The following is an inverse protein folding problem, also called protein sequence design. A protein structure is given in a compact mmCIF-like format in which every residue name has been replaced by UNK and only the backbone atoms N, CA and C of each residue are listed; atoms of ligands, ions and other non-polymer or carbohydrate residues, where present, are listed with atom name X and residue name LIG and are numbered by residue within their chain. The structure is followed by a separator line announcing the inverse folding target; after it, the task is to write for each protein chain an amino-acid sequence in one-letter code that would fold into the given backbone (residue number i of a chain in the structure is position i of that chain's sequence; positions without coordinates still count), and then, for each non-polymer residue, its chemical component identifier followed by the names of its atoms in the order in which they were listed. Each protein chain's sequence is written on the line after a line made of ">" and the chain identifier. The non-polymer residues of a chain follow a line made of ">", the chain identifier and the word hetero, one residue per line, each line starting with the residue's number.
data_IF_113056234836
#
_entry.id   IF_113056234836
#
_cell.length_a   1.000
_cell.length_b   1.000
_cell.length_c   1.000
_cell.angle_alpha   90.00
_cell.angle_beta   90.00
_cell.angle_gamma   90.00
#
_symmetry.space_group_name_H-M   'P 1'
#
loop_
_entity.id
_entity.type
_entity.pdbx_description
1 polymer ?
#
# COMPACT_ATOMS: atom_id res chain seq x y z
N UNK A 1 -42.41 -109.77 -157.90
CA UNK A 1 -41.13 -109.89 -158.56
C UNK A 1 -40.20 -110.90 -157.35
N UNK A 2 -39.59 -111.95 -157.24
CA UNK A 2 -38.90 -112.47 -158.78
C UNK A 2 -37.63 -112.85 -158.69
N UNK A 3 -37.60 -114.05 -159.69
CA UNK A 3 -36.13 -114.40 -160.23
C UNK A 3 -35.15 -114.91 -158.32
N UNK A 4 -34.43 -116.18 -159.22
CA UNK A 4 -33.90 -116.87 -160.06
C UNK A 4 -33.28 -118.37 -159.61
N UNK A 5 -33.80 -119.63 -159.71
CA UNK A 5 -33.51 -120.22 -161.28
C UNK A 5 -32.29 -121.31 -160.95
N UNK A 6 -31.81 -122.23 -161.16
CA UNK A 6 -30.54 -122.89 -161.70
C UNK A 6 -29.74 -124.29 -160.45
N UNK A 7 -29.79 -125.36 -160.94
CA UNK A 7 -29.66 -126.32 -161.77
C UNK A 7 -29.69 -127.85 -161.27
N UNK A 8 -29.97 -129.08 -162.35
CA UNK A 8 -28.97 -129.85 -162.92
C UNK A 8 -29.50 -131.62 -163.13
N UNK A 9 -28.97 -132.36 -163.83
CA UNK A 9 -28.96 -133.20 -164.76
C UNK A 9 -29.61 -134.75 -164.04
N UNK A 10 -30.05 -135.36 -164.96
CA UNK A 10 -30.59 -135.97 -166.12
C UNK A 10 -30.60 -137.30 -166.46
N UNK A 11 -31.15 -137.76 -167.20
CA UNK A 11 -30.51 -139.28 -168.29
C UNK A 11 -30.80 -140.67 -167.36
N UNK A 12 -31.10 -141.46 -168.01
CA UNK A 12 -31.24 -141.98 -169.24
C UNK A 12 -32.24 -143.25 -169.37
N UNK A 13 -32.85 -143.28 -170.65
CA UNK A 13 -33.84 -145.01 -170.78
C UNK A 13 -33.15 -146.20 -170.92
N UNK A 14 -33.68 -146.68 -171.18
CA UNK A 14 -33.93 -147.46 -172.57
C UNK A 14 -34.57 -149.32 -172.74
N UNK A 15 -35.41 -149.32 -173.63
CA UNK A 15 -36.55 -150.00 -173.55
C UNK A 15 -37.01 -151.66 -174.73
N UNK A 16 -38.59 -151.66 -175.11
CA UNK A 16 -38.80 -152.84 -176.24
C UNK A 16 -38.79 -154.42 -175.57
N UNK A 17 -39.67 -155.46 -176.30
CA UNK A 17 -41.06 -154.59 -177.14
C UNK A 17 -41.77 -155.66 -177.43
N UNK A 18 -42.87 -155.62 -177.93
CA UNK A 18 -44.27 -156.48 -178.79
C UNK A 18 -44.00 -157.58 -179.26
N UNK A 19 -44.89 -158.73 -179.07
CA UNK A 19 -46.47 -158.34 -179.00
C UNK A 19 -47.45 -159.22 -179.86
N UNK A 20 -49.05 -159.02 -179.65
CA UNK A 20 -49.95 -160.11 -180.19
C UNK A 20 -49.90 -161.59 -179.63
N UNK A 21 -50.91 -162.25 -179.48
CA UNK A 21 -52.64 -161.93 -180.05
C UNK A 21 -53.81 -162.58 -179.34
N UNK A 22 -54.89 -161.14 -178.83
CA UNK A 22 -56.49 -161.47 -178.52
C UNK A 22 -56.48 -162.81 -177.38
N UNK A 23 -56.89 -162.20 -176.50
CA UNK A 23 -57.50 -163.04 -175.13
C UNK A 23 -57.60 -162.47 -173.85
N UNK A 24 -57.72 -161.12 -173.73
CA UNK A 24 -57.08 -159.89 -172.64
C UNK A 24 -57.65 -158.99 -172.48
N UNK A 25 -59.09 -158.73 -172.65
CA UNK A 25 -60.04 -157.65 -172.24
C UNK A 25 -60.10 -157.19 -170.98
N UNK A 26 -60.62 -158.76 -170.05
CA UNK A 26 -60.85 -158.37 -168.38
C UNK A 26 -59.86 -157.83 -167.80
N UNK A 27 -58.75 -158.42 -168.57
CA UNK A 27 -57.47 -157.99 -167.70
C UNK A 27 -56.98 -156.47 -167.50
N UNK A 28 -57.19 -155.79 -168.53
CA UNK A 28 -57.13 -154.30 -168.92
C UNK A 28 -57.85 -153.57 -167.96
N UNK A 29 -59.47 -153.98 -167.77
CA UNK A 29 -60.10 -153.34 -166.49
C UNK A 29 -59.74 -152.78 -165.23
N UNK A 30 -59.73 -154.50 -164.75
CA UNK A 30 -58.76 -154.67 -163.27
C UNK A 30 -57.50 -153.82 -163.31
N UNK A 31 -56.57 -153.78 -164.44
CA UNK A 31 -55.25 -153.15 -164.11
C UNK A 31 -55.70 -151.65 -164.49
N UNK A 32 -56.70 -150.61 -164.81
CA UNK A 32 -56.47 -150.04 -164.83
C UNK A 32 -57.96 -149.24 -163.43
N UNK A 33 -58.23 -150.52 -162.59
CA UNK A 33 -58.87 -150.38 -162.03
C UNK A 33 -58.07 -149.86 -160.98
N UNK A 34 -56.87 -151.15 -160.96
CA UNK A 34 -55.58 -151.38 -159.83
C UNK A 34 -55.21 -149.42 -159.84
N UNK A 35 -54.39 -149.37 -161.12
CA UNK A 35 -53.78 -148.31 -161.58
C UNK A 35 -54.79 -146.27 -160.70
N UNK A 36 -56.04 -146.71 -161.35
CA UNK A 36 -56.65 -145.64 -160.49
C UNK A 36 -57.41 -145.38 -159.21
N UNK A 37 -57.11 -146.54 -158.13
CA UNK A 37 -57.60 -146.63 -156.81
C UNK A 37 -55.88 -146.35 -156.11
N UNK A 38 -54.26 -146.73 -157.31
CA UNK A 38 -53.38 -146.41 -156.51
C UNK A 38 -53.04 -144.90 -157.16
N UNK A 39 -53.13 -144.10 -157.80
CA UNK A 39 -53.76 -142.87 -158.25
C UNK A 39 -53.76 -142.15 -156.67
N UNK A 40 -55.69 -142.39 -156.25
CA UNK A 40 -56.26 -141.96 -155.56
C UNK A 40 -55.83 -142.20 -154.32
N UNK A 41 -55.11 -143.43 -154.35
CA UNK A 41 -54.16 -143.33 -152.85
C UNK A 41 -52.81 -142.55 -152.33
N UNK A 42 -52.45 -142.38 -153.77
CA UNK A 42 -51.29 -141.14 -153.78
C UNK A 42 -51.85 -139.82 -153.71
N UNK A 43 -53.12 -139.22 -154.06
CA UNK A 43 -53.29 -138.34 -153.84
C UNK A 43 -53.79 -137.74 -152.53
N UNK A 44 -54.64 -139.29 -151.85
CA UNK A 44 -55.15 -138.98 -150.33
C UNK A 44 -54.11 -138.75 -150.03
N UNK A 45 -52.74 -139.62 -150.36
CA UNK A 45 -51.51 -139.93 -149.24
C UNK A 45 -50.56 -138.15 -149.50
N UNK A 46 -50.75 -137.54 -150.71
CA UNK A 46 -50.57 -136.09 -150.52
C UNK A 46 -50.69 -135.50 -149.71
N UNK A 47 -52.22 -135.65 -149.58
CA UNK A 47 -53.35 -134.67 -148.80
C UNK A 47 -52.91 -135.07 -147.72
N UNK A 48 -53.02 -136.18 -147.14
CA UNK A 48 -52.03 -136.92 -146.08
C UNK A 48 -51.05 -136.30 -145.38
N UNK A 49 -50.17 -136.22 -146.19
CA UNK A 49 -48.95 -135.60 -145.68
C UNK A 49 -48.61 -134.23 -145.62
N UNK A 50 -49.55 -133.35 -146.65
CA UNK A 50 -49.85 -132.03 -146.62
C UNK A 50 -50.57 -131.59 -145.26
N UNK A 51 -51.53 -132.51 -145.11
CA UNK A 51 -52.16 -131.80 -143.31
C UNK A 51 -51.60 -132.45 -142.49
N UNK A 52 -50.69 -133.79 -142.27
CA UNK A 52 -49.72 -133.78 -141.42
C UNK A 52 -48.68 -133.25 -140.98
N UNK A 53 -48.35 -132.05 -142.76
CA UNK A 53 -47.57 -131.10 -142.46
C UNK A 53 -47.87 -130.09 -142.00
N UNK A 54 -49.20 -129.34 -141.87
CA UNK A 54 -49.94 -128.00 -141.52
C UNK A 54 -50.03 -128.48 -140.27
N UNK A 55 -50.41 -130.25 -139.60
CA UNK A 55 -50.47 -130.30 -138.51
C UNK A 55 -49.39 -130.21 -137.61
N UNK A 56 -47.95 -130.53 -137.93
CA UNK A 56 -46.96 -130.24 -137.56
C UNK A 56 -46.15 -128.47 -137.60
N UNK A 57 -46.34 -128.08 -138.77
CA UNK A 57 -46.14 -126.66 -138.69
C UNK A 57 -47.50 -125.83 -137.97
N UNK A 58 -48.84 -126.27 -137.74
CA UNK A 58 -49.31 -125.62 -136.52
C UNK A 58 -49.25 -126.05 -135.00
N UNK A 59 -48.74 -127.25 -134.94
CA UNK A 59 -47.92 -127.91 -133.38
C UNK A 59 -46.43 -127.26 -133.36
N UNK A 60 -45.71 -126.47 -134.73
CA UNK A 60 -44.55 -126.20 -133.99
C UNK A 60 -45.26 -124.16 -133.56
N UNK A 61 -45.95 -124.08 -134.13
CA UNK A 61 -46.48 -122.62 -133.93
C UNK A 61 -47.06 -122.61 -132.87
N UNK A 62 -47.32 -123.29 -132.28
CA UNK A 62 -48.40 -123.81 -130.57
C UNK A 62 -47.39 -123.73 -130.00
N UNK A 63 -46.52 -124.73 -130.31
CA UNK A 63 -45.12 -125.03 -128.99
C UNK A 63 -44.21 -123.53 -128.82
N UNK A 64 -44.18 -123.05 -130.36
CA UNK A 64 -43.47 -121.63 -130.02
C UNK A 64 -44.64 -120.41 -129.21
N UNK A 65 -45.70 -120.76 -129.59
CA UNK A 65 -47.31 -119.78 -128.72
C UNK A 65 -46.71 -119.86 -127.57
N UNK A 66 -46.97 -121.52 -127.03
CA UNK A 66 -46.51 -121.61 -125.56
C UNK A 66 -45.50 -121.56 -124.90
N UNK A 67 -44.34 -121.14 -125.49
CA UNK A 67 -43.18 -120.64 -125.59
C UNK A 67 -42.59 -119.15 -125.06
N UNK A 68 -43.38 -118.80 -125.77
CA UNK A 68 -43.95 -117.23 -126.13
C UNK A 68 -44.68 -116.92 -124.81
N UNK A 69 -45.54 -117.31 -124.82
CA UNK A 69 -46.38 -117.21 -123.58
C UNK A 69 -45.92 -117.28 -121.97
N UNK A 70 -44.98 -118.53 -122.17
CA UNK A 70 -44.63 -118.59 -120.73
C UNK A 70 -43.27 -117.59 -120.24
N UNK A 71 -42.74 -117.17 -121.38
CA UNK A 71 -41.68 -116.07 -121.88
C UNK A 71 -42.40 -114.87 -121.12
N UNK A 72 -43.65 -114.18 -121.80
CA UNK A 72 -44.20 -113.17 -121.66
C UNK A 72 -44.95 -113.28 -120.04
N UNK A 73 -45.61 -114.44 -119.49
CA UNK A 73 -45.64 -114.67 -117.81
C UNK A 73 -44.49 -114.53 -117.05
N UNK A 74 -43.16 -115.33 -117.30
CA UNK A 74 -41.80 -114.80 -116.66
C UNK A 74 -41.09 -113.29 -116.91
N UNK A 75 -41.97 -112.73 -117.76
CA UNK A 75 -41.55 -110.96 -117.91
C UNK A 75 -42.15 -110.36 -117.03
N UNK A 76 -43.50 -110.74 -116.94
CA UNK A 76 -44.50 -110.69 -116.26
C UNK A 76 -44.45 -110.56 -114.75
N UNK A 77 -44.25 -111.56 -113.83
CA UNK A 77 -43.25 -112.40 -113.01
C UNK A 77 -42.27 -110.93 -112.63
N UNK A 78 -41.36 -111.28 -113.32
CA UNK A 78 -40.23 -109.86 -113.24
C UNK A 78 -40.53 -108.61 -113.28
N UNK A 79 -41.32 -108.73 -114.28
CA UNK A 79 -41.92 -106.98 -113.94
C UNK A 79 -42.94 -106.36 -112.97
N UNK A 80 -43.49 -107.51 -112.15
CA UNK A 80 -44.20 -107.59 -110.96
C UNK A 80 -42.86 -106.87 -109.89
N UNK A 81 -42.38 -108.21 -109.46
CA UNK A 81 -41.28 -108.28 -108.69
C UNK A 81 -40.42 -106.35 -108.57
N UNK A 82 -39.98 -106.32 -109.69
CA UNK A 82 -39.29 -105.08 -109.71
C UNK A 82 -40.08 -104.13 -109.90
N UNK A 83 -41.41 -103.94 -109.86
CA UNK A 83 -42.16 -103.00 -109.61
C UNK A 83 -42.67 -102.60 -108.10
N UNK A 84 -43.15 -104.07 -107.55
CA UNK A 84 -42.84 -104.02 -106.32
C UNK A 84 -41.78 -103.76 -105.26
N UNK A 85 -40.31 -104.16 -106.10
CA UNK A 85 -38.92 -103.22 -105.31
C UNK A 85 -38.79 -101.84 -105.68
N UNK A 86 -39.26 -101.28 -106.86
CA UNK A 86 -39.42 -100.33 -106.67
C UNK A 86 -40.13 -99.37 -105.68
N UNK A 87 -41.34 -99.59 -105.61
CA UNK A 87 -42.27 -99.15 -104.72
C UNK A 87 -42.02 -99.21 -103.41
N UNK A 88 -41.06 -100.19 -102.78
CA UNK A 88 -40.81 -100.64 -101.89
C UNK A 88 -39.35 -99.36 -101.45
N UNK A 89 -38.25 -99.60 -102.26
CA UNK A 89 -37.48 -98.65 -102.76
C UNK A 89 -37.86 -96.67 -102.25
N UNK A 90 -38.94 -96.60 -102.61
CA UNK A 90 -39.62 -95.98 -103.31
C UNK A 90 -40.22 -95.09 -101.52
N UNK A 91 -40.57 -96.01 -101.20
CA UNK A 91 -41.00 -95.42 -99.64
C UNK A 91 -40.03 -95.69 -98.16
N UNK A 92 -39.07 -96.45 -98.63
CA UNK A 92 -37.57 -96.27 -97.92
C UNK A 92 -37.06 -94.58 -98.44
N UNK A 93 -37.02 -94.48 -99.37
CA UNK A 93 -36.53 -93.39 -99.70
C UNK A 93 -37.24 -92.27 -98.93
N UNK A 94 -38.66 -92.28 -99.32
CA UNK A 94 -39.58 -91.47 -98.39
C UNK A 94 -39.54 -91.49 -97.21
N UNK A 95 -39.39 -92.58 -96.54
CA UNK A 95 -38.73 -92.34 -94.76
C UNK A 95 -37.53 -92.12 -94.29
N UNK A 96 -36.49 -92.15 -95.47
CA UNK A 96 -35.31 -91.67 -94.94
C UNK A 96 -35.29 -89.90 -95.14
N UNK A 97 -36.25 -89.32 -96.26
CA UNK A 97 -35.78 -88.32 -96.74
C UNK A 97 -36.74 -87.19 -95.18
N UNK A 98 -38.01 -87.75 -94.49
CA UNK A 98 -38.93 -87.85 -93.63
C UNK A 98 -38.04 -87.99 -92.05
N UNK A 99 -36.98 -88.76 -92.24
CA UNK A 99 -36.03 -88.90 -90.72
C UNK A 99 -35.07 -87.68 -91.02
N UNK A 100 -34.36 -87.83 -92.34
CA UNK A 100 -33.25 -86.35 -92.73
C UNK A 100 -34.25 -85.38 -92.57
N UNK A 101 -35.46 -84.94 -93.05
CA UNK A 101 -35.83 -83.86 -92.20
C UNK A 101 -35.98 -83.35 -90.92
N UNK A 102 -36.22 -84.61 -90.26
CA UNK A 102 -36.58 -84.46 -88.90
C UNK A 102 -35.33 -84.29 -88.05
N UNK A 103 -34.04 -85.06 -88.46
CA UNK A 103 -32.86 -84.53 -87.72
C UNK A 103 -32.49 -83.53 -88.01
N UNK A 104 -32.58 -82.92 -89.50
CA UNK A 104 -32.55 -81.28 -89.87
C UNK A 104 -33.13 -80.49 -89.01
N UNK A 105 -34.21 -80.65 -88.81
CA UNK A 105 -34.95 -79.82 -87.35
C UNK A 105 -34.38 -79.65 -86.08
N UNK A 106 -33.93 -81.00 -85.56
CA UNK A 106 -33.21 -80.88 -84.51
C UNK A 106 -32.12 -80.42 -84.15
N UNK A 107 -30.96 -80.63 -85.45
CA UNK A 107 -29.55 -80.35 -85.59
C UNK A 107 -29.73 -78.60 -85.35
N UNK A 108 -30.91 -77.95 -85.95
CA UNK A 108 -31.13 -76.57 -85.96
C UNK A 108 -31.57 -76.05 -84.90
N UNK A 109 -32.35 -76.80 -83.77
CA UNK A 109 -32.75 -76.94 -82.64
C UNK A 109 -31.59 -76.60 -81.64
N UNK A 110 -31.21 -77.46 -81.86
CA UNK A 110 -29.72 -77.29 -80.95
C UNK A 110 -29.02 -76.73 -81.24
N UNK A 111 -28.47 -76.20 -82.66
CA UNK A 111 -27.60 -74.93 -82.93
C UNK A 111 -28.39 -73.23 -82.24
N UNK A 112 -29.38 -73.39 -82.24
CA UNK A 112 -30.39 -72.12 -81.88
C UNK A 112 -29.95 -72.36 -80.41
N UNK A 113 -30.58 -73.45 -79.58
CA UNK A 113 -29.93 -73.60 -78.01
C UNK A 113 -28.47 -73.84 -77.49
N UNK A 114 -27.36 -73.75 -78.76
CA UNK A 114 -26.25 -73.37 -78.26
C UNK A 114 -26.07 -71.94 -78.36
N UNK A 115 -26.42 -71.10 -79.74
CA UNK A 115 -26.07 -70.03 -79.50
C UNK A 115 -26.45 -68.80 -78.94
N UNK A 116 -28.03 -69.49 -77.74
CA UNK A 116 -28.57 -68.65 -76.91
C UNK A 116 -27.65 -68.75 -75.73
N UNK A 117 -27.11 -70.53 -75.58
CA UNK A 117 -26.32 -70.97 -74.22
C UNK A 117 -24.50 -69.78 -74.65
N UNK A 118 -24.29 -69.97 -75.16
CA UNK A 118 -22.51 -69.38 -75.78
C UNK A 118 -23.53 -67.68 -75.46
N UNK A 119 -24.24 -66.58 -75.62
CA UNK A 119 -24.31 -65.20 -75.29
C UNK A 119 -24.98 -65.58 -74.01
N UNK A 120 -25.59 -65.95 -73.51
CA UNK A 120 -25.43 -66.47 -72.03
C UNK A 120 -24.60 -66.78 -71.56
N UNK A 121 -23.18 -67.44 -71.36
CA UNK A 121 -22.29 -67.87 -71.33
C UNK A 121 -20.97 -66.93 -71.55
N UNK A 122 -21.32 -65.72 -72.52
CA UNK A 122 -20.66 -64.37 -72.55
C UNK A 122 -20.95 -63.38 -71.63
N UNK A 123 -22.43 -63.08 -71.24
CA UNK A 123 -23.09 -62.30 -70.55
C UNK A 123 -22.60 -62.71 -69.04
N UNK A 124 -22.66 -63.98 -68.60
CA UNK A 124 -22.21 -64.52 -67.03
C UNK A 124 -20.82 -64.27 -66.81
N UNK A 125 -19.83 -63.99 -67.72
CA UNK A 125 -18.20 -64.08 -67.94
C UNK A 125 -17.93 -62.72 -67.92
N UNK A 126 -18.86 -61.61 -68.52
CA UNK A 126 -18.95 -60.47 -68.67
C UNK A 126 -19.17 -59.83 -66.65
N UNK A 127 -20.17 -60.36 -66.69
CA UNK A 127 -20.84 -60.34 -64.72
C UNK A 127 -19.79 -60.48 -64.12
N UNK A 128 -19.28 -61.92 -64.19
CA UNK A 128 -18.49 -62.43 -62.98
C UNK A 128 -16.53 -61.14 -63.14
N UNK A 129 -16.20 -60.51 -64.49
CA UNK A 129 -14.95 -59.56 -64.50
C UNK A 129 -15.74 -58.42 -63.85
N UNK A 130 -16.76 -57.93 -64.05
CA UNK A 130 -17.74 -56.64 -63.32
C UNK A 130 -17.76 -56.74 -61.68
N UNK A 131 -18.04 -57.75 -61.15
CA UNK A 131 -18.07 -58.26 -60.23
C UNK A 131 -16.58 -58.59 -59.31
N UNK A 132 -15.51 -58.87 -60.25
CA UNK A 132 -14.28 -58.78 -59.76
C UNK A 132 -13.40 -57.37 -59.78
N UNK A 133 -13.91 -56.89 -60.72
CA UNK A 133 -13.62 -55.36 -60.66
C UNK A 133 -13.84 -54.42 -59.47
N UNK A 134 -15.73 -54.27 -58.99
CA UNK A 134 -16.05 -54.05 -58.27
C UNK A 134 -15.51 -54.93 -56.94
N UNK A 135 -14.64 -56.03 -56.51
CA UNK A 135 -14.23 -56.73 -55.55
C UNK A 135 -12.59 -56.05 -55.75
N UNK A 136 -12.24 -55.20 -56.51
CA UNK A 136 -10.67 -55.07 -56.33
C UNK A 136 -11.20 -53.77 -55.77
N UNK A 137 -12.19 -52.37 -56.15
CA UNK A 137 -12.26 -51.32 -56.00
C UNK A 137 -12.78 -50.86 -54.22
N UNK A 138 -13.67 -51.70 -53.81
CA UNK A 138 -14.26 -52.14 -52.25
C UNK A 138 -12.95 -52.85 -51.87
N UNK A 139 -11.89 -53.66 -51.98
CA UNK A 139 -10.73 -53.77 -51.49
C UNK A 139 -9.59 -52.73 -51.41
N UNK A 140 -9.18 -52.09 -51.71
CA UNK A 140 -8.58 -50.55 -52.34
C UNK A 140 -9.31 -49.94 -51.62
N UNK A 141 -10.48 -49.24 -51.15
CA UNK A 141 -11.15 -48.24 -50.31
C UNK A 141 -11.05 -49.20 -48.88
N UNK A 142 -11.40 -50.10 -48.53
CA UNK A 142 -11.15 -51.41 -47.53
C UNK A 142 -9.66 -51.04 -47.03
N UNK A 143 -9.08 -50.99 -47.62
CA UNK A 143 -7.46 -50.70 -47.23
C UNK A 143 -7.04 -49.14 -46.90
N UNK A 144 -7.57 -48.49 -48.13
CA UNK A 144 -7.82 -46.72 -47.42
C UNK A 144 -8.58 -46.74 -46.11
N UNK A 145 -9.31 -47.21 -45.85
CA UNK A 145 -9.98 -47.27 -44.77
C UNK A 145 -9.33 -47.46 -43.42
N UNK A 146 -8.71 -48.62 -43.35
CA UNK A 146 -7.76 -49.24 -42.68
C UNK A 146 -6.44 -48.56 -42.10
N UNK A 147 -5.94 -47.59 -43.33
CA UNK A 147 -5.00 -46.78 -43.05
C UNK A 147 -5.75 -45.56 -42.50
N UNK A 148 -6.41 -44.95 -43.02
CA UNK A 148 -7.05 -43.46 -42.21
C UNK A 148 -7.24 -44.05 -40.95
N UNK A 149 -8.15 -45.12 -40.35
CA UNK A 149 -8.04 -45.45 -38.97
C UNK A 149 -7.10 -46.01 -38.28
N UNK A 150 -5.87 -46.26 -38.93
CA UNK A 150 -4.63 -46.13 -38.06
C UNK A 150 -4.15 -44.92 -38.20
N UNK A 151 -3.91 -44.08 -39.31
CA UNK A 151 -3.61 -42.54 -38.73
C UNK A 151 -4.60 -41.74 -37.64
N UNK A 152 -5.82 -42.21 -37.65
CA UNK A 152 -7.00 -41.27 -36.54
C UNK A 152 -6.21 -42.02 -35.24
N UNK A 153 -6.25 -43.12 -35.46
CA UNK A 153 -5.92 -44.03 -33.94
C UNK A 153 -4.40 -43.28 -33.44
N UNK A 154 -3.25 -43.14 -34.01
CA UNK A 154 -2.17 -42.90 -33.88
C UNK A 154 -2.37 -41.19 -33.12
N UNK A 155 -3.26 -40.51 -34.34
CA UNK A 155 -3.42 -39.02 -33.93
C UNK A 155 -4.37 -39.12 -32.29
N UNK A 156 -5.33 -39.90 -32.09
CA UNK A 156 -5.86 -39.76 -31.28
C UNK A 156 -5.20 -40.00 -29.52
N UNK A 157 -3.80 -40.92 -30.11
CA UNK A 157 -3.67 -41.28 -28.85
C UNK A 157 -2.17 -40.09 -28.60
N UNK A 158 -2.00 -39.72 -29.95
CA UNK A 158 -0.82 -38.07 -29.45
C UNK A 158 -1.85 -37.23 -28.63
N UNK A 159 -2.81 -36.80 -29.20
CA UNK A 159 -3.76 -35.40 -28.64
C UNK A 159 -4.13 -36.54 -27.40
N UNK A 160 -4.11 -37.55 -27.30
CA UNK A 160 -4.37 -37.98 -25.39
C UNK A 160 -3.25 -37.92 -24.49
N UNK A 161 -1.98 -37.99 -25.26
CA UNK A 161 -0.40 -37.47 -24.65
C UNK A 161 -0.43 -36.22 -23.92
N UNK A 162 -1.05 -35.29 -25.01
CA UNK A 162 -0.70 -34.22 -25.21
C UNK A 162 -1.62 -33.17 -23.71
N UNK A 163 -2.74 -34.11 -24.03
CA UNK A 163 -3.74 -33.63 -23.36
C UNK A 163 -3.19 -33.72 -21.71
N UNK A 164 -3.20 -34.65 -21.41
CA UNK A 164 -2.34 -35.29 -19.77
C UNK A 164 -1.23 -34.67 -19.84
N UNK A 165 -0.29 -33.78 -20.42
CA UNK A 165 0.67 -33.15 -20.53
C UNK A 165 0.25 -32.16 -19.83
N UNK A 166 -0.92 -31.51 -20.27
CA UNK A 166 -2.04 -29.86 -20.39
C UNK A 166 -2.54 -30.01 -18.75
N UNK A 167 -2.91 -31.55 -18.72
CA UNK A 167 -3.31 -31.65 -16.94
C UNK A 167 -2.52 -31.48 -15.95
N UNK A 168 -1.03 -32.13 -16.20
CA UNK A 168 -0.03 -31.85 -15.17
C UNK A 168 0.41 -30.13 -15.39
N UNK A 169 0.33 -29.55 -16.48
CA UNK A 169 0.94 -27.89 -16.39
C UNK A 169 -0.38 -27.54 -16.07
N UNK A 170 -1.41 -27.72 -16.14
CA UNK A 170 -2.89 -27.09 -15.13
C UNK A 170 -2.56 -27.24 -13.47
N UNK A 171 -2.03 -28.41 -13.09
CA UNK A 171 -1.88 -28.66 -11.61
C UNK A 171 -0.53 -27.99 -11.10
N UNK A 172 0.27 -27.92 -12.18
CA UNK A 172 1.71 -27.68 -11.52
C UNK A 172 1.44 -26.04 -11.11
N UNK A 173 0.52 -24.94 -12.30
CA UNK A 173 -0.15 -23.86 -12.22
C UNK A 173 -0.80 -23.53 -11.27
N UNK A 174 -1.68 -24.70 -10.86
CA UNK A 174 -2.84 -24.59 -9.51
C UNK A 174 -2.00 -24.04 -8.29
N UNK A 175 -0.97 -25.37 -8.17
CA UNK A 175 -0.03 -25.07 -6.82
C UNK A 175 0.62 -24.10 -6.78
N UNK A 176 1.45 -23.58 -7.81
CA UNK A 176 1.91 -22.28 -7.65
C UNK A 176 0.96 -21.26 -7.53
N UNK A 177 0.15 -20.94 -7.90
CA UNK A 177 -0.99 -19.73 -7.23
C UNK A 177 -1.55 -19.82 -5.97
N UNK A 178 -1.85 -21.37 -5.47
CA UNK A 178 -2.08 -21.00 -4.22
C UNK A 178 -0.77 -20.81 -3.14
N UNK A 179 0.35 -21.45 -3.76
CA UNK A 179 1.64 -20.76 -3.10
C UNK A 179 1.66 -19.68 -2.91
N UNK A 180 1.46 -18.55 -3.99
CA UNK A 180 1.81 -17.17 -4.07
C UNK A 180 0.76 -16.89 -3.56
N UNK A 181 -0.44 -17.01 -3.13
CA UNK A 181 -1.79 -16.45 -2.48
C UNK A 181 -1.49 -16.90 -1.29
N UNK A 182 -0.89 -17.86 -0.46
CA UNK A 182 -0.63 -17.85 0.59
C UNK A 182 0.82 -16.83 1.44
N UNK A 183 1.58 -17.15 0.26
CA UNK A 183 2.72 -15.80 0.54
C UNK A 183 2.50 -14.77 0.23
N UNK A 184 1.28 -13.91 -0.46
CA UNK A 184 0.33 -12.73 -0.88
C UNK A 184 -0.02 -12.47 0.88
N UNK A 185 -1.38 -13.63 1.21
CA UNK A 185 -1.63 -13.07 2.54
C UNK A 185 -1.12 -13.42 3.56
N UNK A 186 0.64 -14.15 4.15
CA UNK A 186 1.20 -13.46 4.86
C UNK A 186 1.87 -12.69 4.95
N UNK A 187 2.30 -12.31 3.72
CA UNK A 187 2.75 -10.44 3.65
C UNK A 187 1.93 -9.44 3.59
N UNK A 188 0.58 -9.68 3.54
CA UNK A 188 -0.52 -8.83 3.87
C UNK A 188 -0.66 -8.26 5.67
N UNK A 189 -0.61 -9.66 6.05
CA UNK A 189 -0.65 -9.96 7.60
C UNK A 189 0.66 -9.59 8.24
N UNK A 190 1.65 -9.27 7.46
CA UNK A 190 2.69 -8.61 8.00
C UNK A 190 2.94 -7.58 7.87
N UNK A 191 2.78 -7.22 6.89
CA UNK A 191 2.13 -5.42 6.52
C UNK A 191 1.08 -4.33 7.24
N UNK A 192 0.26 -5.23 7.87
CA UNK A 192 -0.75 -4.73 8.71
C UNK A 192 -0.55 -4.88 9.79
N UNK A 193 0.49 -6.13 10.65
CA UNK A 193 1.22 -5.90 11.52
C UNK A 193 2.24 -4.75 11.85
N UNK A 194 3.08 -4.40 10.74
CA UNK A 194 4.38 -3.08 10.86
C UNK A 194 3.45 -2.42 11.12
N UNK A 195 1.99 -2.04 9.93
CA UNK A 195 1.74 -0.74 10.43
C UNK A 195 0.96 -0.35 11.80
N UNK A 196 0.37 -1.41 12.15
CA UNK A 196 -0.16 -1.51 13.59
C UNK A 196 1.41 -0.67 14.52
N UNK A 197 1.95 -1.38 14.62
CA UNK A 197 3.49 -1.02 14.90
C UNK A 197 3.97 -0.06 15.18
N UNK A 198 3.84 0.68 13.65
CA UNK A 198 4.55 2.03 13.74
C UNK A 198 2.84 3.18 14.20
N UNK A 199 1.92 2.56 14.47
CA UNK A 199 1.13 3.59 14.97
C UNK A 199 0.97 3.90 16.31
N UNK A 200 1.66 2.61 16.93
CA UNK A 200 1.61 2.44 18.50
C UNK A 200 3.12 3.34 18.78
N UNK A 201 4.12 3.52 17.73
CA UNK A 201 5.56 3.67 17.58
C UNK A 201 5.53 5.48 17.73
N UNK A 202 4.52 5.94 16.56
CA UNK A 202 4.07 7.30 16.83
C UNK A 202 3.28 8.33 17.77
N UNK A 203 2.15 6.76 18.61
CA UNK A 203 1.45 7.12 19.19
C UNK A 203 2.26 7.76 20.61
N UNK A 204 3.39 6.91 20.96
CA UNK A 204 4.29 6.40 21.94
C UNK A 204 5.66 8.26 22.18
N UNK A 205 5.46 8.20 20.69
CA UNK A 205 6.68 9.33 20.43
C UNK A 205 5.78 10.98 20.25
N UNK A 206 4.67 10.80 19.76
CA UNK A 206 3.43 11.80 20.61
C UNK A 206 3.22 12.80 21.82
N UNK A 207 3.08 11.16 22.75
CA UNK A 207 3.25 11.07 24.58
C UNK A 207 4.11 11.94 24.78
N UNK A 208 5.42 10.92 24.51
CA UNK A 208 6.42 11.38 24.83
C UNK A 208 6.58 12.97 25.07
N UNK A 209 6.68 13.35 23.24
CA UNK A 209 6.64 14.60 23.03
C UNK A 209 5.81 15.91 23.75
N UNK A 210 4.50 15.24 23.92
CA UNK A 210 3.70 16.30 24.83
C UNK A 210 4.12 16.47 26.03
N UNK A 211 4.86 15.03 26.90
CA UNK A 211 5.15 15.17 28.06
C UNK A 211 6.59 16.36 28.42
N UNK A 212 7.50 16.07 27.07
CA UNK A 212 8.24 16.59 27.31
C UNK A 212 8.07 18.60 26.99
N UNK A 213 6.79 18.80 26.36
CA UNK A 213 6.66 20.04 26.18
C UNK A 213 5.86 20.44 27.38
N UNK A 214 5.28 19.61 28.06
CA UNK A 214 4.55 20.23 29.28
C UNK A 214 5.51 20.30 30.37
N UNK A 215 6.82 19.44 30.61
CA UNK A 215 7.88 19.85 31.41
C UNK A 215 8.92 21.15 31.30
N UNK A 216 8.75 21.22 29.87
CA UNK A 216 9.58 22.84 29.37
C UNK A 216 8.65 23.63 29.74
N UNK A 217 7.61 23.85 29.95
CA UNK A 217 6.54 25.09 30.21
C UNK A 217 6.96 24.78 31.63
N UNK A 218 6.28 23.95 32.73
CA UNK A 218 6.53 23.86 33.93
C UNK A 218 8.33 24.46 34.03
N UNK A 219 9.47 24.09 33.94
CA UNK A 219 10.95 24.61 34.00
C UNK A 219 10.13 26.21 33.55
N UNK A 220 10.20 26.10 32.74
CA UNK A 220 10.22 27.95 32.40
C UNK A 220 9.20 28.57 33.46
N UNK A 221 7.91 28.04 33.86
CA UNK A 221 6.72 28.67 34.51
C UNK A 221 8.02 29.05 36.42
N UNK A 222 8.46 27.82 36.67
CA UNK A 222 9.12 27.72 37.57
C UNK A 222 10.35 28.74 37.90
N UNK A 223 11.30 28.61 36.50
CA UNK A 223 12.58 29.93 36.16
C UNK A 223 11.92 31.11 36.24
N UNK A 224 10.48 31.38 35.69
CA UNK A 224 9.99 33.09 35.90
C UNK A 224 9.17 33.14 37.15
N UNK A 225 9.10 32.40 38.38
CA UNK A 225 8.57 32.66 39.71
C UNK A 225 9.69 32.54 40.31
N UNK A 226 11.30 31.87 40.23
CA UNK A 226 12.35 31.82 41.45
C UNK A 226 13.04 33.68 40.24
N UNK A 227 13.27 33.81 39.16
CA UNK A 227 13.29 35.15 38.88
C UNK A 227 12.40 36.10 39.34
N UNK A 228 11.16 36.23 39.83
CA UNK A 228 10.49 36.70 40.60
C UNK A 228 10.70 37.04 41.90
N UNK A 229 11.12 36.30 42.70
CA UNK A 229 11.75 35.21 43.96
C UNK A 229 13.02 36.32 44.00
N UNK A 230 13.90 35.77 43.18
CA UNK A 230 14.90 36.65 43.67
C UNK A 230 15.02 38.27 42.88
N UNK A 231 14.14 38.45 42.37
CA UNK A 231 14.21 40.31 41.66
C UNK A 231 13.38 41.03 43.24
N UNK A 232 12.71 40.44 43.66
CA UNK A 232 11.83 40.68 44.66
C UNK A 232 13.16 40.91 46.34
N UNK A 233 13.63 39.31 46.12
CA UNK A 233 14.28 39.66 47.40
C UNK A 233 15.69 40.13 47.32
N UNK A 234 16.31 40.66 45.75
CA UNK A 234 17.02 41.85 45.77
C UNK A 234 16.74 43.30 45.87
N UNK A 235 15.33 43.10 45.93
CA UNK A 235 14.73 44.88 46.43
C UNK A 235 14.92 44.68 47.81
N UNK A 236 14.56 43.63 48.41
CA UNK A 236 14.55 44.05 49.77
C UNK A 236 15.91 43.83 50.54
N UNK A 237 16.82 42.88 49.80
CA UNK A 237 18.41 43.67 50.39
C UNK A 237 18.56 44.99 50.21
N UNK A 238 18.32 45.38 49.32
CA UNK A 238 18.66 47.59 48.94
C UNK A 238 18.09 47.94 49.77
N UNK A 239 16.45 47.67 50.19
CA UNK A 239 15.96 48.15 51.23
C UNK A 239 16.30 48.20 52.57
N UNK A 240 17.06 47.08 53.23
CA UNK A 240 17.82 46.83 54.30
C UNK A 240 19.39 47.79 54.20
N UNK A 241 19.82 47.60 53.13
CA UNK A 241 21.18 48.15 53.03
C UNK A 241 20.75 49.69 53.00
N UNK A 242 19.61 50.15 52.33
CA UNK A 242 19.48 51.53 52.70
C UNK A 242 19.33 51.82 54.33
N UNK A 243 18.15 51.38 54.61
CA UNK A 243 17.92 51.35 56.28
C UNK A 243 19.55 50.96 57.18
N UNK A 244 19.93 50.24 56.59
CA UNK A 244 21.44 50.04 57.56
C UNK A 244 21.86 51.52 57.29
N UNK A 245 21.99 51.84 55.54
CA UNK A 245 22.77 53.67 55.64
C UNK A 245 22.21 54.54 56.67
N UNK A 246 21.19 54.73 56.82
CA UNK A 246 20.01 55.57 57.55
C UNK A 246 20.89 55.20 58.58
N UNK A 247 20.55 54.03 59.40
CA UNK A 247 20.74 53.99 60.58
C UNK A 247 22.55 54.31 61.24
N UNK A 248 23.11 54.27 60.05
CA UNK A 248 24.56 54.50 60.36
C UNK A 248 24.90 56.04 60.03
N UNK A 249 23.86 56.57 59.44
CA UNK A 249 23.89 58.34 59.25
C UNK A 249 23.81 58.80 60.62
N UNK A 250 22.26 57.81 61.58
CA UNK A 250 22.11 58.40 62.40
C UNK A 250 22.97 57.82 63.48
N UNK A 251 23.33 57.17 63.52
CA UNK A 251 24.53 56.48 64.54
C UNK A 251 25.48 57.64 64.81
N UNK A 252 26.22 58.03 63.65
CA UNK A 252 27.66 58.83 63.37
C UNK A 252 26.35 60.20 63.80
N UNK A 253 25.35 60.67 63.08
CA UNK A 253 24.55 61.77 63.79
C UNK A 253 24.36 61.64 65.23
N UNK A 254 24.53 60.96 65.94
CA UNK A 254 24.22 60.67 67.24
C UNK A 254 25.67 60.65 68.36
N UNK A 255 26.61 60.06 67.72
CA UNK A 255 27.65 60.13 68.25
C UNK A 255 28.38 61.49 68.10
N UNK A 256 28.46 61.91 66.45
CA UNK A 256 28.72 64.03 66.83
C UNK A 256 27.76 64.58 67.69
N UNK A 257 26.80 63.81 68.58
CA UNK A 257 25.96 64.89 69.56
C UNK A 257 26.26 64.59 70.55
N UNK A 258 26.88 63.46 71.14
CA UNK A 258 27.56 62.84 72.04
C UNK A 258 28.88 63.52 72.32
N UNK A 259 29.68 63.53 71.58
CA UNK A 259 30.60 64.18 71.13
C UNK A 259 30.72 65.44 71.56
N UNK A 260 29.61 66.47 71.34
CA UNK A 260 29.07 67.90 71.47
C UNK A 260 29.02 67.87 73.08
N UNK A 261 28.00 66.68 73.41
CA UNK A 261 27.76 67.02 74.78
C UNK A 261 28.52 66.55 75.75
N UNK A 262 29.82 66.17 75.38
CA UNK A 262 30.95 65.71 75.92
C UNK A 262 31.47 66.66 76.13
N UNK A 263 32.30 67.61 74.95
CA UNK A 263 33.09 68.85 75.03
C UNK A 263 31.88 70.07 75.73
N UNK A 264 31.09 70.31 75.60
CA UNK A 264 29.73 70.96 76.50
C UNK A 264 30.35 70.66 78.06
N UNK A 265 30.48 69.47 78.71
CA UNK A 265 30.34 69.04 79.90
C UNK A 265 32.03 69.25 80.08
N UNK A 266 32.48 69.38 79.53
CA UNK A 266 34.12 69.43 79.60
C UNK A 266 34.26 71.00 79.68
N UNK A 267 33.69 71.62 79.10
CA UNK A 267 33.44 73.45 79.29
C UNK A 267 33.26 73.43 80.27
N UNK A 268 31.82 72.84 80.79
CA UNK A 268 31.22 73.10 82.34
C UNK A 268 32.02 72.69 83.46
N UNK A 269 32.75 71.78 83.12
CA UNK A 269 33.84 71.34 84.07
C UNK A 269 35.18 72.21 84.20
N UNK A 270 35.45 72.85 83.20
CA UNK A 270 36.43 74.21 83.18
C UNK A 270 35.86 74.97 83.40
N UNK A 271 34.51 75.47 83.51
CA UNK A 271 33.95 76.86 83.91
C UNK A 271 33.34 76.49 85.69
N UNK A 272 33.22 74.82 86.12
CA UNK A 272 33.53 74.76 87.79
C UNK A 272 34.82 75.18 88.28
N UNK A 273 35.73 74.61 87.21
CA UNK A 273 37.33 74.97 87.82
C UNK A 273 37.44 76.32 88.01
N UNK A 274 37.21 77.52 86.91
CA UNK A 274 36.92 78.68 87.22
C UNK A 274 36.44 79.16 87.94
N UNK A 275 35.07 79.15 88.04
CA UNK A 275 34.35 79.22 89.96
C UNK A 275 34.80 78.99 90.93
N UNK A 276 35.36 77.70 90.99
CA UNK A 276 35.90 77.28 92.37
C UNK A 276 37.67 77.93 92.28
N UNK A 277 38.08 78.57 91.55
CA UNK A 277 39.55 79.63 91.04
C UNK A 277 39.19 80.68 91.56
N UNK A 278 38.11 81.31 90.97
CA UNK A 278 37.18 82.56 91.56
C UNK A 278 36.72 82.55 92.99
N UNK A 279 36.05 81.61 93.30
CA UNK A 279 35.63 81.92 94.91
C UNK A 279 36.71 81.58 95.86
N UNK A 280 38.08 80.65 95.87
CA UNK A 280 39.19 81.12 96.42
C UNK A 280 40.12 82.03 96.28
N UNK A 281 39.95 82.80 95.33
CA UNK A 281 40.35 84.33 94.97
C UNK A 281 39.46 85.38 96.11
N UNK A 282 38.52 84.51 96.05
CA UNK A 282 37.07 85.89 96.60
C UNK A 282 37.15 85.43 98.11
N UNK A 283 37.85 84.27 98.21
CA UNK A 283 38.17 83.44 99.78
C UNK A 283 39.39 84.40 100.44
N UNK A 284 40.56 84.23 99.50
CA UNK A 284 41.48 85.38 99.79
C UNK A 284 41.01 86.56 100.19
N UNK A 285 40.50 87.37 98.81
CA UNK A 285 40.23 88.45 99.19
C UNK A 285 39.59 89.03 100.38
N UNK A 286 38.18 87.95 100.86
CA UNK A 286 37.88 88.46 102.21
C UNK A 286 39.02 87.70 103.06
N UNK A 287 39.66 87.26 102.95
CA UNK A 287 40.54 87.24 104.41
C UNK A 287 41.55 88.22 104.52
N UNK A 288 42.34 88.47 103.22
CA UNK A 288 43.08 89.92 103.28
C UNK A 288 41.62 91.26 103.98
N UNK A 289 40.94 91.11 103.26
CA UNK A 289 39.56 92.35 103.55
C UNK A 289 39.28 91.99 105.53
N UNK A 290 39.58 90.96 105.89
CA UNK A 290 39.32 90.68 107.27
C UNK A 290 40.95 90.68 108.00
N UNK A 291 41.99 90.83 107.31
CA UNK A 291 43.42 91.34 107.96
C UNK A 291 43.25 92.76 108.21
N UNK A 292 43.07 93.15 106.54
CA UNK A 292 42.93 94.64 106.76
C UNK A 292 41.99 95.30 107.83
N UNK A 293 40.57 94.89 107.95
CA UNK A 293 40.11 95.05 109.46
C UNK A 293 40.90 95.18 110.68
N UNK A 294 41.64 93.95 110.49
CA UNK A 294 42.12 94.13 112.28
C UNK A 294 43.61 95.25 112.32
N UNK A 295 43.94 95.02 111.07
CA UNK A 295 45.18 96.11 111.11
C UNK A 295 44.47 97.29 111.19
N UNK A 296 43.44 98.18 110.30
CA UNK A 296 42.49 99.19 110.54
C UNK A 296 42.23 99.12 112.23
N UNK A 297 41.79 97.82 112.65
CA UNK A 297 41.04 98.33 114.00
C UNK A 297 42.46 98.78 115.11
N UNK A 298 43.38 97.82 115.08
CA UNK A 298 44.80 98.16 115.78
C UNK A 298 45.28 99.57 115.56
N UNK A 299 45.02 100.21 114.87
CA UNK A 299 45.68 101.22 114.12
C UNK A 299 44.78 102.20 115.02
N UNK A 300 43.02 101.91 114.77
CA UNK A 300 42.14 102.68 115.43
C UNK A 300 42.12 102.57 117.28
N UNK A 301 43.09 101.89 117.70
CA UNK A 301 43.03 101.88 119.48
C UNK A 301 43.94 102.33 119.53
N UNK A 302 45.50 102.19 118.33
CA UNK A 302 46.63 102.79 119.32
C UNK A 302 46.58 104.37 118.89
N UNK A 303 45.81 104.87 118.16
CA UNK A 303 45.34 106.14 117.69
C UNK A 303 44.81 107.20 118.83
N UNK A 304 43.46 106.45 119.29
CA UNK A 304 42.55 106.68 120.31
C UNK A 304 43.04 106.61 121.91
N UNK A 305 44.56 106.26 121.90
CA UNK A 305 45.25 105.99 123.15
C UNK A 305 46.20 107.31 123.37
N UNK A 306 46.19 107.69 122.18
CA UNK A 306 47.51 108.64 122.26
C UNK A 306 47.02 110.14 122.09
N UNK A 307 45.91 110.56 122.08
CA UNK A 307 44.99 111.79 121.63
C UNK A 307 44.41 112.17 122.69
N UNK A 308 44.86 112.06 124.20
CA UNK A 308 44.36 112.33 125.55
C UNK A 308 45.41 112.92 126.41
N UNK A 309 45.42 113.84 126.77
CA UNK A 309 46.23 114.77 128.12
C UNK A 309 47.67 115.07 127.46
N UNK A 310 48.18 115.64 126.97
CA UNK A 310 49.35 116.79 126.26
C UNK A 310 48.85 118.11 125.99
N UNK A 311 47.58 118.74 126.51
CA UNK A 311 47.43 119.99 126.40
C UNK A 311 46.50 121.13 127.64
N UNK A 312 46.55 120.56 128.96
CA UNK A 312 45.88 120.95 129.90
C UNK A 312 46.54 121.13 131.30
N UNK A 313 48.04 120.65 131.22
CA UNK A 313 48.38 120.94 132.29
C UNK A 313 49.63 122.05 132.51
N UNK A 314 50.04 122.63 131.05
CA UNK A 314 50.90 123.76 131.16
C UNK A 314 50.49 125.17 131.94
N UNK A 315 49.08 125.32 131.33
CA UNK A 315 48.60 126.74 131.79
C UNK A 315 48.52 126.82 133.06
N UNK A 316 47.74 126.13 133.46
CA UNK A 316 47.39 126.53 135.35
C UNK A 316 48.86 126.88 136.07
N UNK A 317 50.44 126.51 135.64
CA UNK A 317 51.27 126.87 136.67
C UNK A 317 51.53 128.62 135.77
N UNK A 318 51.28 128.45 135.29
CA UNK A 318 51.89 129.98 134.33
C UNK A 318 50.84 130.95 134.35
N UNK A 319 48.96 130.81 134.77
CA UNK A 319 47.99 131.82 135.07
C UNK A 319 47.86 131.92 136.62
N UNK A 320 48.78 130.97 137.54
CA UNK A 320 48.74 130.96 139.15
C UNK A 320 49.59 132.25 139.31
N UNK A 321 51.33 132.14 138.51
CA UNK A 321 52.15 132.99 138.53
C UNK A 321 51.91 134.62 138.39
N UNK A 322 51.19 134.43 137.25
CA UNK A 322 50.68 136.03 136.96
C UNK A 322 49.82 136.23 138.48
N UNK A 323 48.95 135.82 138.63
CA UNK A 323 47.87 135.98 139.93
C UNK A 323 48.48 136.36 141.34
N UNK A 324 49.64 135.76 141.66
CA UNK A 324 50.61 135.68 142.38
C UNK A 324 51.25 136.93 142.69
N UNK A 325 51.67 137.34 140.80
CA UNK A 325 52.31 138.62 141.17
C UNK A 325 51.35 139.88 140.68
N UNK A 326 50.27 139.65 140.67
CA UNK A 326 49.18 140.87 140.49
C UNK A 326 48.82 141.29 141.98
N UNK A 327 48.90 140.02 143.03
CA UNK A 327 48.31 140.44 144.50
C UNK A 327 50.14 141.10 144.85
N UNK A 328 50.89 140.97 144.41
CA UNK A 328 51.91 141.66 145.22
C UNK A 328 52.23 143.25 144.73
N UNK A 329 51.28 143.93 144.04
CA UNK A 329 51.64 145.34 143.94
C UNK A 329 50.46 146.26 144.62
N UNK A 330 51.35 147.39 145.20
CA UNK A 330 50.81 148.46 145.88
C UNK A 330 49.43 149.36 145.57
N UNK A 331 48.47 149.18 145.93
CA UNK A 331 47.40 150.01 145.54
C UNK A 331 47.47 151.83 144.55
N UNK A 332 47.67 151.58 143.98
CA UNK A 332 48.64 152.95 142.72
C UNK A 332 49.76 152.63 141.35
N UNK A 333 50.04 151.32 141.75
CA UNK A 333 50.96 151.08 140.84
C UNK A 333 50.49 150.57 139.58
N UNK A 334 51.08 151.42 138.44
CA UNK A 334 50.41 151.02 136.34
C UNK A 334 50.60 149.95 136.51
N UNK A 335 51.82 148.73 136.62
CA UNK A 335 52.29 147.45 137.02
C UNK A 335 50.91 146.53 136.84
N UNK A 336 50.00 147.11 137.77
CA UNK A 336 49.16 145.99 138.08
C UNK A 336 47.93 145.72 137.06
N UNK A 337 47.83 147.12 136.16
CA UNK A 337 46.98 147.09 134.86
C UNK A 337 47.86 146.26 133.56
N UNK A 338 48.61 146.42 133.49
CA UNK A 338 49.60 145.50 132.35
C UNK A 338 49.58 143.99 132.55
N UNK A 339 49.50 143.73 134.08
CA UNK A 339 49.99 141.88 134.53
C UNK A 339 47.81 141.75 134.52
N UNK A 340 47.27 142.74 134.91
CA UNK A 340 45.94 142.20 134.39
C UNK A 340 45.24 142.50 133.02
N UNK A 341 46.12 142.98 132.11
CA UNK A 341 45.78 143.04 130.20
C UNK A 341 46.40 141.53 130.07
N UNK A 342 48.04 140.88 130.71
CA UNK A 342 48.14 139.72 130.31
C UNK A 342 47.25 138.82 130.70
N UNK A 343 46.59 138.61 131.35
CA UNK A 343 45.63 137.73 132.16
C UNK A 343 44.81 137.27 131.26
N UNK A 344 43.83 138.58 131.38
CA UNK A 344 42.89 138.74 130.13
C UNK A 344 43.28 138.15 128.68
N UNK A 345 44.52 138.37 128.23
CA UNK A 345 45.68 137.68 126.68
C UNK A 345 45.40 136.09 126.78
N UNK A 346 45.88 135.55 127.74
CA UNK A 346 46.27 134.30 128.27
C UNK A 346 45.00 133.82 128.11
N UNK A 347 43.87 134.02 129.30
CA UNK A 347 42.90 133.11 129.97
C UNK A 347 41.57 133.86 128.81
N UNK A 348 42.16 133.90 127.37
CA UNK A 348 41.03 134.43 126.38
C UNK A 348 39.37 134.51 127.40
N UNK A 349 39.62 135.88 128.15
CA UNK A 349 38.34 136.38 128.33
C UNK A 349 37.72 137.03 127.59
N UNK A 350 35.86 136.62 127.28
CA UNK A 350 35.36 137.62 127.28
C UNK A 350 35.07 138.47 127.46
N UNK A 351 33.94 139.70 126.24
CA UNK A 351 33.70 140.95 126.70
C UNK A 351 33.05 141.34 128.34
N UNK A 352 32.30 140.45 127.96
CA UNK A 352 31.58 140.38 129.69
C UNK A 352 32.67 140.58 130.80
N UNK A 353 33.27 139.41 130.52
CA UNK A 353 34.78 139.16 131.81
C UNK A 353 35.51 140.20 131.99
N UNK A 354 35.66 140.99 130.64
CA UNK A 354 36.89 142.50 130.95
C UNK A 354 36.30 143.75 131.47
N UNK A 355 34.93 143.56 130.56
CA UNK A 355 34.23 144.42 131.93
C UNK A 355 34.09 144.31 133.46
N UNK A 356 33.86 143.20 133.78
CA UNK A 356 33.88 143.01 135.42
C UNK A 356 35.51 143.39 136.49
N UNK A 357 36.53 143.00 135.15
CA UNK A 357 38.40 143.45 136.07
C UNK A 357 38.02 144.62 135.30
N UNK A 358 37.71 145.53 134.88
CA UNK A 358 37.95 146.96 134.42
C UNK A 358 39.05 147.43 133.27
N UNK A 359 38.72 146.15 132.49
CA UNK A 359 39.98 146.09 131.33
C UNK A 359 38.84 146.90 130.14
N UNK A 360 37.80 146.71 129.92
CA UNK A 360 36.93 147.20 128.37
C UNK A 360 35.49 147.49 128.66
N UNK A 361 34.69 147.88 127.92
CA UNK A 361 33.15 148.40 128.10
C UNK A 361 32.26 147.66 126.74
N UNK A 362 32.57 146.59 126.57
CA UNK A 362 31.67 145.74 125.95
C UNK A 362 30.48 145.68 124.33
N UNK A 363 30.31 144.12 123.82
CA UNK A 363 29.39 143.69 122.99
C UNK A 363 29.87 142.63 122.37
N UNK A 364 28.59 141.90 121.75
CA UNK A 364 28.17 140.48 120.98
C UNK A 364 27.33 140.13 119.98
N UNK A 365 26.87 139.05 119.42
CA UNK A 365 27.14 137.54 119.67
C UNK A 365 26.39 137.46 117.86
N UNK A 366 26.21 135.73 117.19
CA UNK A 366 26.00 134.39 117.54
C UNK A 366 26.19 133.52 116.25
N UNK A 367 25.49 132.52 115.71
CA UNK A 367 24.48 131.60 116.35
C UNK A 367 24.68 130.12 115.07
N UNK A 368 23.71 129.41 114.94
CA UNK A 368 23.97 127.67 114.41
C UNK A 368 22.08 126.87 113.17
N UNK A 369 22.68 125.55 112.20
CA UNK A 369 21.82 124.62 112.65
C UNK A 369 22.08 123.63 111.31
N UNK A 370 21.01 122.23 111.28
CA UNK A 370 21.57 121.04 110.71
C UNK A 370 20.24 119.93 111.04
N UNK A 371 20.42 118.64 109.68
CA UNK A 371 19.86 117.50 109.51
C UNK A 371 19.64 116.60 108.24
N UNK A 372 19.04 115.76 107.74
CA UNK A 372 19.09 114.13 107.49
C UNK A 372 19.00 113.27 107.01
N UNK A 373 18.69 111.65 107.00
CA UNK A 373 18.35 110.33 106.05
C UNK A 373 17.19 109.43 106.18
N UNK A 374 16.87 108.67 105.24
CA UNK A 374 16.71 106.80 105.88
C UNK A 374 17.19 105.88 105.16
N UNK A 375 16.70 104.73 105.14
CA UNK A 375 17.17 103.27 104.98
C UNK A 375 16.00 101.72 104.81
N UNK A 376 17.10 100.83 104.21
CA UNK A 376 16.14 99.87 104.37
C UNK A 376 15.57 98.85 104.89
N UNK A 377 14.84 99.24 105.42
CA UNK A 377 13.79 98.39 106.13
C UNK A 377 12.20 97.72 105.77
N UNK A 378 11.89 98.11 104.34
CA UNK A 378 10.81 97.72 103.79
C UNK A 378 10.70 96.19 103.13
N UNK A 379 12.46 96.20 102.46
CA UNK A 379 12.00 94.93 101.22
C UNK A 379 11.58 93.33 102.64
N UNK A 380 11.59 93.44 103.98
CA UNK A 380 11.13 92.30 104.32
C UNK A 380 9.68 92.13 104.68
N UNK A 381 9.00 93.58 104.49
CA UNK A 381 7.57 93.74 104.62
C UNK A 381 7.03 92.87 103.23
N UNK A 382 7.30 93.10 102.58
CA UNK A 382 6.92 92.52 100.90
C UNK A 382 6.76 91.55 100.59
N UNK A 383 8.10 90.61 100.98
CA UNK A 383 7.90 89.35 101.26
C UNK A 383 6.60 88.41 101.81
N UNK A 384 6.28 88.86 102.96
CA UNK A 384 5.37 88.39 103.92
C UNK A 384 3.76 88.66 103.76
N UNK A 385 3.77 90.12 103.20
CA UNK A 385 2.54 90.38 102.00
C UNK A 385 2.03 89.80 100.94
N UNK A 386 3.19 89.47 100.17
CA UNK A 386 2.90 88.75 99.52
C UNK A 386 2.32 87.23 99.40
N UNK A 387 2.44 86.45 100.49
CA UNK A 387 2.26 84.85 101.06
C UNK A 387 0.86 85.48 102.08
N UNK A 388 0.69 86.43 102.73
CA UNK A 388 -0.37 86.26 103.68
C UNK A 388 -1.75 87.21 102.84
N UNK A 389 -1.65 87.66 101.43
CA UNK A 389 -2.78 87.91 100.70
C UNK A 389 -2.55 88.18 98.97
N UNK A 390 -3.96 87.49 98.64
CA UNK A 390 -4.68 86.56 98.86
C UNK A 390 -5.16 85.73 97.98
N UNK A 391 -5.58 84.41 97.90
CA UNK A 391 -6.96 83.81 98.51
C UNK A 391 -7.83 84.48 97.65
#
# INVERSE_FOLDING_TARGET
>A
MASDNDTDAGAAAVPQAEGVTNGTDEVAELKKQLKQAQDERQEVQSQYDTLVGKVSSMKSVFTKMKSAQKELEETKEAMSSLSEENQSLTEEIHQLKEKLSQQTKEVNEAKEKNEVLNTECDKLSQQCKSFEGQISQLNDEKYALETNQSTHQKRASELKRQLGIKEVEVSELKQGHSELQTKLETTEAALSSAQSAKEQAEQKYRDAHAEIAEQAQRHEETKKSLTTTIDSQLTAIAELESKITDLQRQLETKEDKISELEQQSQEIDTLKQEVHAKQLQIGKLRHEAIILNEHLTKSLTQIKESMGDESTRVDKELITNLIIQFLQFPRGDSKKFETLSLIASTLTWDDTQRVAAGLSSGGSAAGDGKRLKPSFAGLWTEFLEKESTKK
#
